data_IF_302175421688
#
_entry.id   IF_302175421688
#
_cell.length_a   1.000
_cell.length_b   1.000
_cell.length_c   1.000
_cell.angle_alpha   90.00
_cell.angle_beta   90.00
_cell.angle_gamma   90.00
#
_symmetry.space_group_name_H-M   'P 1'
#
loop_
_entity.id
_entity.type
_entity.pdbx_description
1 polymer ?
#
# COMPACT_ATOMS: atom_id res chain seq x y z
N UNK A 1 104.17 52.32 45.97
CA UNK A 1 102.69 52.14 45.99
C UNK A 1 102.22 53.05 45.30
N UNK A 2 102.40 54.11 44.35
CA UNK A 2 101.53 54.01 42.95
C UNK A 2 102.39 53.20 41.68
N UNK A 3 103.80 52.09 41.85
CA UNK A 3 103.99 51.30 40.98
C UNK A 3 103.58 50.06 41.02
N UNK A 4 102.60 49.97 41.99
CA UNK A 4 101.73 48.55 42.58
C UNK A 4 100.26 48.96 42.06
N UNK A 5 99.83 49.90 41.87
CA UNK A 5 98.52 50.14 41.83
C UNK A 5 98.56 50.22 39.97
N UNK A 6 99.58 50.96 39.07
CA UNK A 6 99.69 50.88 37.96
C UNK A 6 99.55 49.37 37.27
N UNK A 7 100.70 48.68 38.03
CA UNK A 7 100.51 47.25 38.09
C UNK A 7 99.15 46.04 38.11
N UNK A 8 98.08 46.73 39.52
CA UNK A 8 96.84 46.00 39.68
C UNK A 8 96.17 46.31 38.50
N UNK A 9 96.21 47.69 38.20
CA UNK A 9 95.26 48.19 36.98
C UNK A 9 95.31 47.16 35.76
N UNK A 10 96.65 47.52 35.36
CA UNK A 10 97.23 46.78 34.28
C UNK A 10 96.59 45.33 34.23
N UNK A 11 96.28 44.43 35.53
CA UNK A 11 96.33 43.29 35.57
C UNK A 11 94.66 42.91 34.96
N UNK A 12 93.91 43.91 36.17
CA UNK A 12 92.37 43.80 36.28
C UNK A 12 91.92 44.44 34.32
N UNK A 13 92.74 45.05 33.80
CA UNK A 13 92.50 45.37 32.50
C UNK A 13 92.34 44.44 31.46
N UNK A 14 93.64 43.71 31.84
CA UNK A 14 93.78 42.07 30.93
C UNK A 14 92.82 41.14 31.44
N UNK A 15 92.51 41.37 32.69
CA UNK A 15 91.40 40.19 33.03
C UNK A 15 89.82 40.55 32.14
N UNK A 16 89.58 42.05 32.51
CA UNK A 16 88.44 42.08 31.73
C UNK A 16 88.38 41.89 30.35
N UNK A 17 89.79 42.30 29.80
CA UNK A 17 89.67 41.57 28.53
C UNK A 17 89.60 40.19 27.99
N UNK A 18 90.02 39.30 29.25
CA UNK A 18 89.95 37.90 29.00
C UNK A 18 88.38 37.39 29.01
N UNK A 19 87.91 37.79 29.94
CA UNK A 19 86.37 37.62 30.05
C UNK A 19 85.70 38.11 29.13
N UNK A 20 86.08 39.39 28.02
CA UNK A 20 85.23 39.46 27.36
C UNK A 20 85.49 38.70 25.64
N UNK A 21 86.84 38.36 25.70
CA UNK A 21 86.99 37.24 24.48
C UNK A 21 86.37 35.87 24.83
N UNK A 22 86.09 35.22 26.33
CA UNK A 22 85.69 34.39 26.38
C UNK A 22 84.09 34.28 26.07
N UNK A 23 83.51 35.35 26.74
CA UNK A 23 82.03 35.73 26.42
C UNK A 23 81.85 36.01 25.47
N UNK A 24 82.30 36.25 24.27
CA UNK A 24 82.70 36.40 22.78
C UNK A 24 82.81 35.28 22.03
N UNK A 25 83.60 34.52 22.55
CA UNK A 25 83.94 33.05 22.11
C UNK A 25 82.22 32.05 22.69
N UNK A 26 81.82 32.24 23.72
CA UNK A 26 80.75 31.64 23.69
C UNK A 26 79.92 31.74 23.33
N UNK A 27 79.33 33.43 23.23
CA UNK A 27 78.28 33.56 22.61
C UNK A 27 78.59 33.27 20.85
N UNK A 28 79.28 32.93 20.47
CA UNK A 28 79.54 32.95 19.10
C UNK A 28 79.48 31.47 18.69
N UNK A 29 80.20 30.46 19.83
CA UNK A 29 79.54 28.96 20.09
C UNK A 29 77.67 28.18 20.17
N UNK A 30 77.22 29.27 20.87
CA UNK A 30 76.01 29.73 21.06
C UNK A 30 75.04 30.30 20.06
N UNK A 31 75.79 31.02 19.15
CA UNK A 31 75.19 31.28 17.91
C UNK A 31 75.06 30.07 16.74
N UNK A 32 76.89 29.79 16.93
CA UNK A 32 76.88 28.76 16.04
C UNK A 32 75.64 27.61 16.03
N UNK A 33 75.46 26.95 17.26
CA UNK A 33 74.35 25.31 18.25
C UNK A 33 73.32 25.99 17.50
N UNK A 34 72.92 26.87 17.79
CA UNK A 34 71.37 27.44 17.65
C UNK A 34 71.52 27.31 15.77
N UNK A 35 72.33 27.78 14.89
CA UNK A 35 72.23 27.75 13.70
C UNK A 35 72.41 26.40 12.95
N UNK A 36 73.05 25.32 13.71
CA UNK A 36 73.02 24.04 13.24
C UNK A 36 72.27 23.27 13.38
N UNK A 37 71.01 23.72 14.73
CA UNK A 37 69.74 23.27 15.05
C UNK A 37 68.73 23.49 13.67
N UNK A 38 69.16 24.76 13.63
CA UNK A 38 67.74 25.68 12.24
C UNK A 38 67.46 23.96 11.16
N UNK A 39 68.34 23.78 10.16
CA UNK A 39 67.65 22.86 9.35
C UNK A 39 66.74 21.30 10.44
N UNK A 40 67.41 21.08 11.40
CA UNK A 40 66.33 20.12 11.81
C UNK A 40 65.01 20.33 12.09
N UNK A 41 65.17 21.72 12.46
CA UNK A 41 64.01 22.55 12.88
C UNK A 41 62.84 22.52 11.84
N UNK A 42 63.55 23.06 10.47
CA UNK A 42 62.50 23.32 9.61
C UNK A 42 61.77 21.38 8.63
N UNK A 43 63.25 20.51 8.83
CA UNK A 43 62.24 19.48 8.52
C UNK A 43 61.67 18.85 9.28
N UNK A 44 61.55 18.79 10.80
CA UNK A 44 60.63 18.61 11.73
C UNK A 44 59.16 19.59 11.28
N UNK A 45 59.21 20.92 10.80
CA UNK A 45 58.05 22.12 10.52
C UNK A 45 57.92 21.16 9.49
N UNK A 46 58.43 20.47 8.34
CA UNK A 46 57.93 20.51 7.03
C UNK A 46 57.14 19.01 7.07
N UNK A 47 57.61 18.45 8.26
CA UNK A 47 56.95 16.85 8.45
C UNK A 47 55.76 17.13 9.21
N UNK A 48 55.52 18.06 10.07
CA UNK A 48 54.45 18.25 10.69
C UNK A 48 53.49 18.79 9.70
N UNK A 49 53.66 19.49 8.71
CA UNK A 49 53.24 20.43 8.01
C UNK A 49 52.42 19.42 6.54
N UNK A 50 52.94 18.36 6.51
CA UNK A 50 52.95 17.53 5.66
C UNK A 50 52.06 16.56 6.64
N UNK A 51 52.22 15.97 7.45
CA UNK A 51 51.24 15.11 8.40
C UNK A 51 49.91 16.00 8.43
N UNK A 52 49.88 17.12 8.89
CA UNK A 52 49.01 17.86 8.62
C UNK A 52 47.76 17.94 7.62
N UNK A 53 48.49 18.12 6.60
CA UNK A 53 48.07 18.09 5.05
C UNK A 53 47.22 16.76 4.82
N UNK A 54 48.27 15.43 5.38
CA UNK A 54 47.80 14.11 5.53
C UNK A 54 46.90 14.05 5.80
N UNK A 55 46.05 14.38 7.16
CA UNK A 55 44.99 14.84 8.15
C UNK A 55 43.74 15.28 7.50
N UNK A 56 44.00 16.62 7.13
CA UNK A 56 42.93 17.14 6.52
C UNK A 56 42.44 16.51 4.62
N UNK A 57 43.11 15.84 4.24
CA UNK A 57 42.75 15.37 3.41
C UNK A 57 41.80 13.81 3.72
N UNK A 58 42.57 13.06 5.02
CA UNK A 58 41.66 12.22 5.37
C UNK A 58 40.35 12.62 5.95
N UNK A 59 40.29 13.76 6.86
CA UNK A 59 39.10 14.20 7.12
C UNK A 59 38.05 14.21 5.28
N UNK A 60 38.59 15.40 4.56
CA UNK A 60 37.51 15.43 3.03
C UNK A 60 37.57 13.98 3.05
N UNK A 61 37.95 12.74 3.18
CA UNK A 61 37.55 11.50 2.44
C UNK A 61 36.67 10.95 2.97
N UNK A 62 36.71 10.75 4.29
CA UNK A 62 35.67 10.54 5.92
C UNK A 62 34.48 11.15 5.14
N UNK A 63 34.29 12.70 5.39
CA UNK A 63 32.95 13.32 5.17
C UNK A 63 32.63 12.68 3.95
N UNK A 64 32.85 12.95 2.59
CA UNK A 64 32.41 12.27 1.84
C UNK A 64 31.90 11.13 1.79
N UNK A 65 32.84 10.03 2.32
CA UNK A 65 32.09 8.64 2.66
C UNK A 65 31.20 8.87 3.88
N UNK A 66 30.66 9.39 4.74
CA UNK A 66 30.03 9.55 5.97
C UNK A 66 28.61 9.63 4.90
N UNK A 67 28.77 10.96 4.03
CA UNK A 67 27.84 11.30 2.80
C UNK A 67 27.40 10.25 2.34
N UNK A 68 27.83 9.50 1.68
CA UNK A 68 27.76 8.47 0.67
C UNK A 68 26.80 7.10 1.79
N UNK A 69 27.56 7.21 3.05
CA UNK A 69 26.37 5.78 3.70
C UNK A 69 25.69 6.29 4.40
N UNK A 70 24.96 7.79 4.61
CA UNK A 70 23.45 8.20 4.85
C UNK A 70 23.08 7.78 3.66
N UNK A 71 23.36 8.10 2.31
CA UNK A 71 22.36 8.41 0.82
C UNK A 71 22.15 6.41 1.21
N UNK A 72 22.84 5.72 1.16
CA UNK A 72 22.68 4.52 1.09
C UNK A 72 21.73 3.71 2.05
N UNK A 73 21.71 4.39 3.24
CA UNK A 73 21.19 4.21 4.35
C UNK A 73 19.82 4.76 3.87
N UNK A 74 19.61 5.73 3.60
CA UNK A 74 17.91 6.34 3.12
C UNK A 74 17.82 5.85 1.45
N UNK A 75 18.39 5.06 0.86
CA UNK A 75 17.48 4.23 -0.56
C UNK A 75 17.40 2.65 0.33
N UNK A 76 18.05 2.12 1.06
CA UNK A 76 17.93 0.77 1.44
C UNK A 76 16.59 1.15 2.46
N UNK A 77 16.51 1.95 3.58
CA UNK A 77 15.10 2.42 4.35
C UNK A 77 13.87 2.21 2.89
N UNK A 78 13.94 3.08 1.93
CA UNK A 78 13.20 3.62 0.63
C UNK A 78 12.78 2.36 0.24
N UNK A 79 13.52 1.17 -0.43
CA UNK A 79 13.43 0.08 -0.70
C UNK A 79 12.83 -1.19 0.39
N UNK A 80 13.29 -0.62 1.71
CA UNK A 80 12.26 -1.85 2.64
C UNK A 80 10.87 -1.56 2.55
N UNK A 81 10.56 -0.21 2.70
CA UNK A 81 9.71 0.31 3.19
C UNK A 81 8.81 0.13 1.77
N UNK A 82 9.05 0.09 0.54
CA UNK A 82 8.55 0.12 -0.83
C UNK A 82 8.31 -1.60 -1.07
N UNK A 83 9.15 -2.73 -0.64
CA UNK A 83 8.83 -4.25 -0.56
C UNK A 83 7.56 -4.39 0.57
N UNK A 84 8.11 -3.71 1.36
CA UNK A 84 6.60 -3.81 2.31
C UNK A 84 5.10 -3.84 1.69
N UNK A 85 5.37 -2.71 1.26
CA UNK A 85 4.17 -1.77 0.70
C UNK A 85 3.57 -2.88 -0.55
N UNK A 86 4.65 -3.14 -1.37
CA UNK A 86 3.81 -3.73 -2.18
C UNK A 86 4.00 -5.31 -2.11
N UNK A 87 4.24 -6.13 -0.66
CA UNK A 87 3.85 -7.09 -0.02
C UNK A 87 2.29 -7.02 -0.14
N UNK A 88 2.01 -5.80 0.82
CA UNK A 88 0.56 -5.72 1.25
C UNK A 88 -0.26 -5.65 0.21
N UNK A 89 0.10 -4.77 -1.06
CA UNK A 89 -0.89 -4.63 -2.22
C UNK A 89 -1.15 -5.78 -2.96
N UNK A 90 0.09 -6.18 -2.59
CA UNK A 90 -0.38 -8.07 -3.78
C UNK A 90 -0.97 -8.54 -3.02
N UNK A 91 -0.78 -8.63 -1.27
CA UNK A 91 -1.89 -9.31 -0.94
C UNK A 91 -3.50 -8.70 -1.17
N UNK A 92 -3.54 -7.55 -0.95
CA UNK A 92 -4.55 -7.11 -1.01
C UNK A 92 -5.85 -7.62 -2.32
N UNK A 93 -4.33 -7.25 -3.82
CA UNK A 93 -4.41 -7.94 -4.99
C UNK A 93 -5.39 -9.21 -4.99
N UNK A 94 -4.77 -10.31 -4.01
CA UNK A 94 -4.86 -11.81 -4.33
C UNK A 94 -6.63 -11.90 -3.42
N UNK A 95 -6.10 -11.51 -2.46
CA UNK A 95 -7.96 -11.35 -1.94
C UNK A 95 -8.42 -10.81 -2.72
N UNK A 96 -9.05 -9.65 -4.04
CA UNK A 96 -9.32 -9.67 -4.54
C UNK A 96 -10.20 -10.65 -5.73
N UNK A 97 -8.91 -10.85 -6.36
CA UNK A 97 -8.75 -11.68 -7.32
C UNK A 97 -9.65 -13.28 -6.71
N UNK A 98 -9.30 -13.73 -5.79
CA UNK A 98 -10.44 -14.98 -5.27
C UNK A 98 -11.52 -14.76 -5.30
N UNK A 99 -12.26 -13.26 -5.06
CA UNK A 99 -13.38 -13.04 -5.35
C UNK A 99 -14.36 -12.83 -6.54
N UNK A 100 -13.16 -12.50 -7.42
CA UNK A 100 -13.40 -12.12 -9.24
C UNK A 100 -13.35 -13.57 -10.05
N UNK A 101 -12.09 -14.33 -9.47
CA UNK A 101 -12.05 -15.49 -10.42
C UNK A 101 -13.49 -16.31 -10.51
N UNK A 102 -13.91 -17.05 -11.76
CA UNK A 102 -15.14 -17.94 -11.62
C UNK A 102 -13.89 -19.17 -11.50
N UNK A 103 -14.43 -20.00 -10.64
CA UNK A 103 -13.96 -21.20 -10.60
C UNK A 103 -14.25 -22.31 -11.67
N UNK A 104 -13.22 -23.10 -12.33
CA UNK A 104 -12.81 -23.54 -13.26
C UNK A 104 -14.18 -24.69 -13.67
N UNK A 105 -14.36 -25.74 -12.36
CA UNK A 105 -15.67 -26.21 -12.06
C UNK A 105 -16.75 -25.62 -12.59
N UNK A 106 -17.09 -24.56 -12.25
CA UNK A 106 -18.54 -23.57 -12.67
C UNK A 106 -18.77 -23.20 -13.90
N UNK A 107 -17.45 -22.62 -14.48
CA UNK A 107 -16.97 -22.23 -15.69
C UNK A 107 -17.90 -22.69 -17.20
N UNK A 108 -17.59 -24.10 -17.12
CA UNK A 108 -18.99 -25.00 -18.14
C UNK A 108 -20.12 -25.06 -17.72
N UNK A 109 -20.46 -24.89 -16.42
CA UNK A 109 -22.19 -24.88 -16.55
C UNK A 109 -23.18 -23.62 -16.92
N UNK A 110 -22.05 -22.45 -15.99
CA UNK A 110 -22.53 -21.39 -16.27
C UNK A 110 -22.90 -20.93 -17.71
N UNK A 111 -21.79 -20.65 -18.51
CA UNK A 111 -21.91 -20.65 -19.68
C UNK A 111 -22.47 -21.92 -20.97
N UNK A 112 -22.38 -22.60 -20.73
CA UNK A 112 -22.50 -23.60 -22.31
C UNK A 112 -22.78 -25.34 -21.58
N UNK A 113 -23.26 -25.37 -19.96
CA UNK A 113 -23.07 -27.15 -19.65
C UNK A 113 -24.99 -27.29 -20.39
N UNK A 114 -24.88 -29.06 -20.21
CA UNK A 114 -25.95 -29.40 -20.40
C UNK A 114 -26.95 -29.12 -19.01
N UNK A 115 -27.96 -29.40 -19.03
CA UNK A 115 -28.97 -29.64 -17.61
C UNK A 115 -30.06 -30.51 -17.88
N UNK A 116 -28.99 -32.05 -17.72
CA UNK A 116 -29.55 -33.04 -17.28
C UNK A 116 -29.44 -33.19 -15.45
N UNK A 117 -30.09 -34.55 -15.75
CA UNK A 117 -30.51 -34.93 -14.10
C UNK A 117 -28.70 -34.96 -13.29
N UNK A 118 -27.89 -35.81 -14.40
CA UNK A 118 -26.03 -35.94 -13.29
C UNK A 118 -25.40 -34.70 -13.16
N UNK A 119 -25.76 -33.38 -14.08
CA UNK A 119 -25.64 -32.48 -13.64
C UNK A 119 -26.28 -31.69 -13.11
N UNK A 120 -27.45 -31.92 -12.37
CA UNK A 120 -28.23 -30.98 -12.25
C UNK A 120 -27.91 -29.93 -10.43
N UNK A 121 -27.28 -31.34 -9.52
CA UNK A 121 -26.33 -30.63 -8.42
C UNK A 121 -25.36 -29.47 -8.99
N UNK A 122 -24.80 -29.87 -9.75
CA UNK A 122 -23.15 -29.15 -10.32
C UNK A 122 -24.06 -27.41 -10.87
N UNK A 123 -25.53 -27.72 -12.02
CA UNK A 123 -25.48 -26.46 -11.96
C UNK A 123 -26.39 -25.40 -11.26
N UNK A 124 -26.97 -25.94 -10.08
CA UNK A 124 -27.65 -25.30 -8.56
C UNK A 124 -26.66 -24.67 -8.03
N UNK A 125 -25.26 -25.15 -7.55
CA UNK A 125 -24.08 -25.26 -6.96
C UNK A 125 -23.28 -24.07 -7.62
N UNK A 126 -23.34 -24.00 -9.32
CA UNK A 126 -22.50 -23.26 -9.90
C UNK A 126 -23.77 -22.04 -10.16
N UNK A 127 -24.87 -21.87 -9.60
CA UNK A 127 -25.53 -20.40 -9.97
C UNK A 127 -25.58 -20.12 -8.15
N UNK A 128 -25.69 -20.63 -7.32
CA UNK A 128 -25.66 -20.17 -5.70
C UNK A 128 -23.97 -19.53 -6.33
N UNK A 129 -22.93 -20.47 -6.22
CA UNK A 129 -21.34 -19.61 -6.62
C UNK A 129 -21.67 -18.18 -7.12
N UNK A 130 -22.48 -18.05 -8.26
CA UNK A 130 -22.35 -17.03 -9.24
C UNK A 130 -22.78 -16.10 -8.41
N UNK A 131 -24.65 -16.65 -7.51
CA UNK A 131 -25.08 -15.12 -6.89
C UNK A 131 -24.52 -14.96 -5.75
N UNK A 132 -23.34 -15.61 -4.82
CA UNK A 132 -22.52 -15.38 -3.76
C UNK A 132 -21.40 -14.36 -4.25
N UNK A 133 -20.71 -14.84 -5.85
CA UNK A 133 -19.87 -13.58 -5.93
C UNK A 133 -20.20 -12.62 -6.74
N UNK A 134 -21.49 -12.09 -6.86
CA UNK A 134 -22.12 -10.92 -7.35
C UNK A 134 -22.60 -10.42 -6.48
N UNK A 135 -23.25 -10.48 -5.09
CA UNK A 135 -23.58 -10.25 -3.82
C UNK A 135 -22.08 -9.35 -2.71
N UNK A 136 -20.83 -10.55 -3.29
CA UNK A 136 -19.74 -10.50 -2.65
C UNK A 136 -19.02 -9.12 -3.03
N UNK A 137 -19.59 -8.47 -4.41
CA UNK A 137 -19.27 -7.50 -5.13
C UNK A 137 -19.60 -6.23 -4.54
N UNK A 138 -21.22 -6.28 -3.46
CA UNK A 138 -22.02 -5.10 -3.03
C UNK A 138 -21.68 -4.58 -2.14
N UNK A 139 -21.98 -3.47 -1.93
CA UNK A 139 -22.21 -2.67 -0.32
C UNK A 139 -23.01 -3.34 1.04
N UNK A 140 -22.57 -4.00 1.80
CA UNK A 140 -21.31 -4.06 2.55
C UNK A 140 -20.43 -4.81 2.35
N UNK A 141 -20.11 -5.91 1.59
CA UNK A 141 -19.22 -7.12 1.68
C UNK A 141 -17.96 -6.37 0.96
N UNK A 142 -18.19 -5.15 -0.39
CA UNK A 142 -16.91 -4.90 -0.95
C UNK A 142 -16.86 -3.27 -0.07
N UNK A 143 -15.37 -2.80 0.25
CA UNK A 143 -15.13 -1.83 0.27
C UNK A 143 -15.64 -0.54 -0.90
N UNK A 144 -15.74 0.15 -0.89
CA UNK A 144 -16.41 1.59 -1.33
C UNK A 144 -15.11 2.05 -2.95
N UNK A 145 -14.46 2.03 -2.24
CA UNK A 145 -13.56 2.05 -2.89
C UNK A 145 -12.65 1.65 -3.78
N UNK A 146 -12.82 0.10 -3.90
CA UNK A 146 -13.00 -0.84 -4.70
C UNK A 146 -14.25 -0.86 -5.65
N UNK A 147 -15.10 -0.43 -6.16
CA UNK A 147 -16.77 0.24 -6.44
C UNK A 147 -16.23 1.08 -7.29
N UNK A 148 -15.27 1.83 -7.08
CA UNK A 148 -14.68 2.54 -8.36
C UNK A 148 -13.77 2.02 -9.48
N UNK A 149 -12.85 1.36 -9.05
CA UNK A 149 -11.98 0.37 -10.14
C UNK A 149 -12.93 -0.35 -11.38
N UNK A 150 -11.98 0.37 -12.21
CA UNK A 150 -12.39 -0.07 -13.61
C UNK A 150 -12.50 -1.88 -13.56
N UNK A 151 -11.73 -2.22 -13.29
CA UNK A 151 -11.68 -3.68 -13.19
C UNK A 151 -12.69 -4.40 -12.81
N UNK A 152 -13.04 -3.78 -11.80
CA UNK A 152 -14.27 -4.35 -10.31
C UNK A 152 -15.35 -4.46 -11.42
N UNK A 153 -15.81 -3.23 -11.75
CA UNK A 153 -17.04 -2.91 -12.82
C UNK A 153 -17.39 -3.94 -14.25
N UNK A 154 -16.21 -4.15 -14.51
CA UNK A 154 -15.77 -4.80 -15.79
C UNK A 154 -16.18 -6.24 -15.59
N UNK A 155 -15.34 -6.85 -14.49
CA UNK A 155 -15.58 -8.02 -13.85
C UNK A 155 -17.08 -8.29 -13.06
N UNK A 156 -17.58 -7.17 -12.79
CA UNK A 156 -19.15 -7.75 -12.76
C UNK A 156 -20.08 -7.41 -13.30
N UNK A 157 -20.12 -6.78 -14.34
CA UNK A 157 -20.33 -7.01 -15.66
C UNK A 157 -20.10 -7.89 -16.29
N UNK A 158 -19.72 -8.83 -16.47
CA UNK A 158 -18.78 -10.56 -17.11
C UNK A 158 -19.99 -11.16 -16.14
N UNK A 159 -20.20 -11.07 -14.92
CA UNK A 159 -20.78 -12.02 -14.01
C UNK A 159 -21.70 -11.66 -14.11
N UNK A 160 -22.72 -10.47 -14.71
CA UNK A 160 -23.98 -10.39 -14.44
C UNK A 160 -24.36 -10.97 -16.09
N UNK A 161 -23.66 -10.57 -16.99
CA UNK A 161 -23.84 -11.10 -18.35
C UNK A 161 -23.87 -13.24 -18.17
N UNK A 162 -22.88 -13.22 -17.40
CA UNK A 162 -22.76 -14.81 -17.32
C UNK A 162 -24.18 -15.47 -16.32
N UNK A 163 -24.66 -14.73 -15.88
CA UNK A 163 -26.30 -14.54 -14.85
C UNK A 163 -27.08 -14.69 -16.16
N UNK A 164 -27.34 -13.69 -16.68
CA UNK A 164 -27.97 -13.61 -17.56
C UNK A 164 -28.12 -14.81 -19.01
N UNK A 165 -27.33 -15.68 -19.17
CA UNK A 165 -26.64 -16.28 -19.65
C UNK A 165 -27.17 -17.71 -19.55
N UNK A 166 -27.14 -18.00 -18.18
CA UNK A 166 -27.31 -18.94 -17.50
C UNK A 166 -29.18 -19.26 -17.06
N UNK A 167 -29.49 -18.29 -16.53
CA UNK A 167 -31.14 -17.69 -15.99
C UNK A 167 -32.09 -18.35 -17.28
N UNK A 168 -31.41 -17.54 -18.97
CA UNK A 168 -31.87 -17.94 -19.61
C UNK A 168 -32.54 -19.48 -20.66
N UNK A 169 -30.85 -19.99 -20.27
CA UNK A 169 -30.82 -21.72 -20.52
C UNK A 169 -31.68 -21.94 -19.45
N UNK A 170 -31.30 -21.89 -18.08
CA UNK A 170 -32.06 -22.78 -17.12
C UNK A 170 -33.44 -23.20 -17.27
N UNK A 171 -33.84 -21.41 -17.58
CA UNK A 171 -36.01 -20.83 -18.30
C UNK A 171 -36.21 -22.46 -19.56
N UNK A 172 -34.80 -22.03 -20.61
CA UNK A 172 -35.65 -22.77 -21.91
C UNK A 172 -35.45 -24.15 -21.25
N UNK A 173 -34.84 -24.70 -20.16
CA UNK A 173 -34.80 -26.52 -19.90
C UNK A 173 -36.33 -26.25 -19.67
N UNK A 174 -36.24 -25.31 -18.57
CA UNK A 174 -37.63 -25.78 -17.78
C UNK A 174 -39.07 -25.89 -18.59
N UNK A 175 -39.09 -24.42 -19.48
CA UNK A 175 -40.02 -24.78 -20.46
C UNK A 175 -40.38 -25.92 -21.12
N UNK A 176 -39.27 -26.81 -21.73
CA UNK A 176 -39.25 -28.24 -22.49
C UNK A 176 -39.36 -29.14 -21.75
N UNK A 177 -38.80 -29.38 -20.42
CA UNK A 177 -38.78 -30.33 -19.88
C UNK A 177 -40.99 -30.38 -18.99
N UNK A 178 -41.18 -29.57 -18.75
CA UNK A 178 -42.41 -29.30 -18.44
C UNK A 178 -43.64 -29.36 -19.53
N UNK A 179 -43.12 -29.41 -20.89
CA UNK A 179 -43.39 -29.37 -22.13
C UNK A 179 -43.74 -31.12 -22.11
N UNK A 180 -42.82 -31.25 -22.04
CA UNK A 180 -42.33 -33.16 -22.36
C UNK A 180 -43.48 -33.59 -21.54
N UNK A 181 -43.28 -33.09 -19.88
CA UNK A 181 -44.15 -33.80 -18.95
C UNK A 181 -45.38 -33.60 -19.47
N UNK A 182 -46.02 -32.65 -19.40
CA UNK A 182 -47.52 -32.54 -20.09
C UNK A 182 -47.72 -33.80 -21.38
N UNK A 183 -46.90 -33.46 -22.57
CA UNK A 183 -47.48 -34.12 -23.40
C UNK A 183 -47.04 -35.78 -22.94
N UNK A 184 -45.84 -36.07 -21.84
CA UNK A 184 -45.89 -37.31 -21.70
C UNK A 184 -47.38 -38.21 -20.85
N UNK A 185 -47.76 -36.98 -20.15
CA UNK A 185 -49.10 -36.97 -19.11
C UNK A 185 -50.22 -37.19 -20.52
N UNK A 186 -50.28 -36.61 -21.03
CA UNK A 186 -51.52 -36.59 -21.95
C UNK A 186 -51.76 -38.06 -22.94
N UNK A 187 -50.32 -38.29 -23.45
CA UNK A 187 -50.38 -39.30 -24.00
C UNK A 187 -50.50 -40.98 -23.33
N UNK A 188 -50.23 -40.63 -22.54
CA UNK A 188 -51.03 -41.64 -21.49
C UNK A 188 -52.09 -41.76 -20.94
N UNK A 189 -53.30 -42.25 -21.67
CA UNK A 189 -54.58 -42.39 -21.75
C UNK A 189 -55.10 -43.06 -20.43
N UNK A 190 -54.22 -43.96 -19.48
CA UNK A 190 -55.10 -44.47 -18.38
C UNK A 190 -54.59 -43.32 -17.01
N UNK A 191 -53.94 -42.55 -17.03
CA UNK A 191 -53.63 -41.50 -15.97
C UNK A 191 -54.78 -40.35 -15.60
N UNK A 192 -55.86 -40.23 -16.87
CA UNK A 192 -56.79 -39.08 -16.92
C UNK A 192 -58.03 -39.87 -16.03
N UNK A 193 -58.04 -40.90 -16.09
CA UNK A 193 -59.02 -41.94 -15.68
C UNK A 193 -59.20 -41.78 -14.24
N UNK A 194 -57.82 -41.30 -13.30
CA UNK A 194 -57.79 -42.01 -12.16
C UNK A 194 -57.28 -40.09 -11.54
N UNK A 195 -56.72 -39.31 -11.77
CA UNK A 195 -56.44 -38.22 -11.51
C UNK A 195 -57.25 -36.81 -11.30
N UNK A 196 -58.48 -36.97 -10.69
CA UNK A 196 -59.25 -35.94 -10.61
C UNK A 196 -58.48 -34.91 -9.59
N UNK A 197 -57.31 -35.40 -8.87
CA UNK A 197 -56.55 -34.16 -7.77
C UNK A 197 -55.83 -33.59 -8.28
N UNK A 198 -55.09 -33.62 -10.06
CA UNK A 198 -54.35 -32.58 -10.58
C UNK A 198 -54.89 -31.83 -11.15
N UNK A 199 -56.45 -31.73 -11.70
CA UNK A 199 -57.14 -30.93 -12.22
C UNK A 199 -57.34 -29.81 -11.08
N UNK A 200 -57.10 -29.89 -9.66
CA UNK A 200 -57.27 -29.08 -9.20
C UNK A 200 -56.08 -27.78 -8.48
N UNK A 201 -54.66 -28.66 -8.75
CA UNK A 201 -53.43 -27.80 -8.94
C UNK A 201 -52.98 -27.14 -10.16
N UNK A 202 -53.74 -27.42 -11.11
CA UNK A 202 -53.37 -26.99 -12.32
C UNK A 202 -54.46 -25.28 -12.31
N UNK A 203 -55.10 -25.32 -11.95
CA UNK A 203 -55.81 -24.04 -11.60
C UNK A 203 -55.32 -22.77 -10.66
N UNK A 204 -54.02 -23.14 -10.40
CA UNK A 204 -53.31 -21.84 -9.62
C UNK A 204 -53.38 -20.30 -10.78
N UNK A 205 -54.50 -19.66 -10.48
CA UNK A 205 -53.99 -17.91 -11.00
C UNK A 205 -53.05 -17.82 -10.41
N UNK A 206 -51.68 -17.52 -11.42
CA UNK A 206 -50.94 -16.57 -11.17
C UNK A 206 -51.21 -15.15 -10.91
N UNK A 207 -51.29 -14.65 -9.27
CA UNK A 207 -51.33 -13.00 -9.34
C UNK A 207 -50.63 -12.76 -10.20
N UNK A 208 -51.81 -11.58 -11.13
CA UNK A 208 -51.11 -10.49 -11.87
C UNK A 208 -50.31 -9.42 -10.71
N UNK A 209 -49.22 -9.15 -11.55
CA UNK A 209 -48.15 -8.52 -10.25
C UNK A 209 -49.04 -6.78 -10.37
N UNK A 210 -49.60 -6.37 -9.23
CA UNK A 210 -50.18 -5.17 -9.84
C UNK A 210 -49.24 -3.63 -9.91
N UNK A 211 -49.26 -3.28 -10.31
CA UNK A 211 -48.16 -1.77 -10.74
C UNK A 211 -48.54 -0.52 -9.66
N UNK A 212 -47.77 -0.04 -8.88
CA UNK A 212 -48.01 0.48 -7.66
C UNK A 212 -47.96 1.75 -8.44
N UNK A 213 -49.97 2.38 -8.14
CA UNK A 213 -50.21 4.02 -7.58
C UNK A 213 -50.77 4.38 -8.25
N UNK A 214 -52.24 3.97 -8.19
CA UNK A 214 -53.07 5.31 -8.34
C UNK A 214 -53.87 5.47 -6.83
N UNK A 215 -53.89 5.86 -6.29
CA UNK A 215 -54.36 6.28 -4.78
C UNK A 215 -56.22 6.26 -4.40
N UNK A 216 -56.43 5.93 -3.75
CA UNK A 216 -58.50 6.23 -3.15
C UNK A 216 -58.37 7.16 -2.36
N UNK A 217 -59.71 7.71 -3.78
CA UNK A 217 -60.33 8.75 -3.50
C UNK A 217 -61.93 8.76 -2.39
N UNK A 218 -61.23 8.35 -0.85
CA UNK A 218 -62.01 8.57 0.00
C UNK A 218 -63.16 9.60 0.27
N UNK A 219 -64.38 10.37 -0.46
CA UNK A 219 -64.99 11.77 -0.42
C UNK A 219 -65.70 10.95 1.06
N UNK A 220 -65.64 11.37 2.40
CA UNK A 220 -66.22 10.96 3.52
C UNK A 220 -66.63 12.33 4.32
N UNK A 221 -67.62 13.22 3.54
CA UNK A 221 -68.35 14.36 4.28
C UNK A 221 -68.99 14.12 5.70
N UNK A 222 -69.01 15.34 6.28
CA UNK A 222 -69.36 15.23 7.52
C UNK A 222 -68.84 15.84 8.70
N UNK A 223 -68.73 17.18 8.75
CA UNK A 223 -69.37 17.78 10.12
C UNK A 223 -69.17 17.59 11.69
N UNK A 224 -68.93 18.41 12.55
CA UNK A 224 -68.32 19.72 12.52
C UNK A 224 -68.06 19.73 14.64
N UNK A 225 -67.51 21.07 14.75
CA UNK A 225 -67.47 21.54 16.00
C UNK A 225 -65.89 21.56 16.85
N UNK A 226 -65.28 22.88 16.70
CA UNK A 226 -65.47 23.75 17.94
C UNK A 226 -63.97 23.74 18.90
N UNK A 227 -63.65 24.81 18.70
CA UNK A 227 -62.83 25.60 20.05
C UNK A 227 -61.12 25.69 19.82
N UNK A 228 -60.71 27.06 19.17
CA UNK A 228 -59.93 27.86 19.68
C UNK A 228 -58.54 27.72 20.89
N UNK A 229 -57.34 27.67 19.74
CA UNK A 229 -56.01 29.00 20.30
C UNK A 229 -55.58 29.08 19.16
N UNK A 230 -55.95 30.96 19.66
CA UNK A 230 -53.99 31.78 19.16
C UNK A 230 -52.93 31.06 19.59
N UNK A 231 -51.77 31.67 19.33
CA UNK A 231 -51.30 32.38 18.68
C UNK A 231 -49.65 32.26 17.70
N UNK A 232 -49.35 32.50 16.94
CA UNK A 232 -47.40 33.51 16.73
C UNK A 232 -46.64 32.68 17.53
N UNK A 233 -45.47 32.30 16.84
CA UNK A 233 -44.54 33.10 16.07
C UNK A 233 -43.07 32.91 16.82
N UNK A 234 -41.83 32.50 16.18
CA UNK A 234 -40.52 32.98 16.28
C UNK A 234 -39.69 32.79 17.80
N UNK A 235 -39.20 31.85 17.86
CA UNK A 235 -37.53 31.73 17.79
C UNK A 235 -37.00 30.49 17.30
#
# INVERSE_FOLDING_TARGET
MVHSYVMGIGEAEAFSERLKRELLALEAANVHAMLESEPLVEEVLQGLQAATHCVDDMDKWLGTFNVKLRHIREDIESLEMQSVNNKALIQELDKLLERLCVPSEYATCLTGGKFDEARMTQNIEACEWLTGALRGLEVPNLDSTYGNMRAVKEKRAELEKLKATFVRRASGFLKKYFANLVDSMMSDKNYFSQSSFLAHFMCFEVPALVPPGVGANGNKRGSNDDLGHYEHEKQ
#
